data_IF_844602982112
#
_entry.id   IF_844602982112
#
_cell.length_a   1.000
_cell.length_b   1.000
_cell.length_c   1.000
_cell.angle_alpha   90.00
_cell.angle_beta   90.00
_cell.angle_gamma   90.00
#
_symmetry.space_group_name_H-M   'P 1'
#
loop_
_entity.id
_entity.type
_entity.pdbx_description
1 polymer ?
#
# COMPACT_ATOMS: atom_id res chain seq x y z
N UNK A 1 -15.27 0.71 1.38
CA UNK A 1 -15.21 1.30 3.01
C UNK A 1 -13.93 0.80 3.46
N UNK A 2 -13.28 1.59 4.44
CA UNK A 2 -12.09 0.78 5.61
C UNK A 2 -12.72 -0.38 6.33
N UNK A 3 -11.74 -1.78 6.15
CA UNK A 3 -12.52 -2.40 7.23
C UNK A 3 -12.85 -2.25 8.51
N UNK A 4 -13.16 -3.02 9.18
CA UNK A 4 -13.78 -2.36 10.52
C UNK A 4 -12.71 -2.65 11.58
N UNK A 5 -12.56 -3.97 10.82
CA UNK A 5 -11.03 -4.38 11.84
C UNK A 5 -9.96 -3.49 11.93
N UNK A 6 -9.50 -2.63 10.64
CA UNK A 6 -8.35 -1.83 10.34
C UNK A 6 -9.04 -0.30 11.13
N UNK A 7 -10.19 -0.29 11.12
CA UNK A 7 -10.60 0.77 11.94
C UNK A 7 -10.72 0.72 13.32
N UNK A 8 -11.15 -0.25 13.84
CA UNK A 8 -10.93 -0.91 15.56
C UNK A 8 -9.54 -0.79 15.89
N UNK A 9 -8.92 -1.71 15.27
CA UNK A 9 -6.72 -1.27 14.96
C UNK A 9 -6.46 -0.02 15.39
N UNK A 10 -6.85 1.39 14.51
CA UNK A 10 -6.59 2.71 14.67
C UNK A 10 -6.86 3.01 15.96
N UNK A 11 -8.47 2.73 16.59
CA UNK A 11 -9.10 3.26 17.74
C UNK A 11 -8.30 2.56 18.90
N UNK A 12 -8.03 1.68 18.72
CA UNK A 12 -7.15 0.95 20.20
C UNK A 12 -5.80 1.60 20.20
N UNK A 13 -5.00 1.52 18.94
CA UNK A 13 -3.61 1.80 19.27
C UNK A 13 -3.18 2.72 18.83
N UNK A 14 -3.72 3.81 18.43
CA UNK A 14 -3.91 5.47 18.26
C UNK A 14 -4.81 6.22 18.42
N UNK A 15 -5.48 5.98 19.82
CA UNK A 15 -6.45 6.98 20.20
C UNK A 15 -6.46 8.37 19.96
N UNK A 16 -5.18 9.20 20.06
CA UNK A 16 -4.84 10.12 20.74
C UNK A 16 -4.36 10.71 19.27
N UNK A 17 -4.06 9.89 18.09
CA UNK A 17 -3.18 10.48 16.79
C UNK A 17 -4.00 10.80 15.83
N UNK A 18 -4.77 11.94 15.79
CA UNK A 18 -5.88 12.57 14.59
C UNK A 18 -5.28 12.75 13.52
N UNK A 19 -3.81 12.97 13.28
CA UNK A 19 -3.17 12.98 12.13
C UNK A 19 -2.74 11.87 11.20
N UNK A 20 -3.35 10.45 11.56
CA UNK A 20 -3.23 9.74 10.97
C UNK A 20 -4.23 9.48 9.76
N UNK A 21 -4.10 9.56 8.79
CA UNK A 21 -4.80 8.45 7.51
C UNK A 21 -4.36 7.41 7.37
N UNK A 22 -5.55 6.46 6.70
CA UNK A 22 -6.08 5.25 6.07
C UNK A 22 -5.92 5.53 4.64
N UNK A 23 -4.59 5.29 4.06
CA UNK A 23 -4.87 4.69 2.72
C UNK A 23 -5.01 3.02 2.03
N UNK A 24 -5.32 3.33 0.58
CA UNK A 24 -4.96 2.15 0.22
C UNK A 24 -4.28 1.55 -1.09
N UNK A 25 -3.10 0.59 -1.08
CA UNK A 25 -2.98 0.09 -2.05
C UNK A 25 -3.59 -0.76 -3.10
N UNK A 26 -3.91 -0.85 -4.35
CA UNK A 26 -4.18 -1.80 -5.08
C UNK A 26 -3.25 -1.62 -6.35
N UNK A 27 -3.10 -3.21 -6.68
CA UNK A 27 -2.48 -3.92 -7.52
C UNK A 27 -3.71 -3.17 -8.61
N UNK A 28 -3.20 -2.86 -9.84
CA UNK A 28 -3.74 -2.55 -11.15
C UNK A 28 -4.46 -3.63 -11.78
N UNK A 29 -3.53 -4.69 -12.04
CA UNK A 29 -3.65 -5.56 -12.74
C UNK A 29 -4.81 -6.68 -11.84
N UNK A 30 -4.96 -6.88 -11.03
CA UNK A 30 -5.23 -7.52 -9.97
C UNK A 30 -6.81 -6.72 -10.25
N UNK A 31 -6.94 -5.35 -10.35
CA UNK A 31 -8.17 -4.44 -10.64
C UNK A 31 -8.85 -4.89 -11.67
N UNK A 32 -8.05 -5.10 -12.77
CA UNK A 32 -8.72 -5.34 -13.62
C UNK A 32 -9.36 -6.41 -13.96
N UNK A 33 -8.29 -7.55 -13.45
CA UNK A 33 -9.43 -8.84 -13.20
C UNK A 33 -10.34 -8.97 -12.56
N UNK A 34 -11.03 -8.10 -11.76
CA UNK A 34 -11.65 -8.68 -10.90
C UNK A 34 -13.02 -7.60 -11.73
N UNK A 35 -12.62 -6.23 -12.20
CA UNK A 35 -13.52 -5.79 -12.90
C UNK A 35 -13.73 -5.40 -13.86
N UNK A 36 -12.81 -5.98 -15.10
CA UNK A 36 -12.60 -5.28 -16.50
C UNK A 36 -12.26 -4.21 -16.70
N UNK A 37 -12.17 -3.21 -15.97
CA UNK A 37 -11.86 -1.76 -16.06
C UNK A 37 -10.15 -1.82 -15.03
N UNK A 38 -10.00 -0.67 -16.04
CA UNK A 38 -8.73 0.18 -15.49
C UNK A 38 -9.03 1.45 -14.47
N UNK A 39 -8.36 1.55 -13.35
CA UNK A 39 -7.69 2.66 -12.60
C UNK A 39 -7.75 3.46 -13.19
N UNK A 40 -8.46 4.40 -12.82
CA UNK A 40 -8.47 6.00 -13.40
C UNK A 40 -8.04 7.02 -12.31
N UNK A 41 -6.55 7.39 -12.55
CA UNK A 41 -6.60 9.04 -11.71
C UNK A 41 -7.40 9.97 -10.85
N UNK A 42 -6.92 10.44 -10.52
CA UNK A 42 -8.08 11.23 -9.76
C UNK A 42 -6.50 12.28 -8.65
N UNK A 43 -6.63 13.73 -8.79
CA UNK A 43 -5.73 14.58 -8.26
C UNK A 43 -5.95 14.33 -6.81
N UNK A 44 -5.02 13.97 -6.13
CA UNK A 44 -5.33 14.51 -4.33
C UNK A 44 -5.89 13.06 -3.94
N UNK A 45 -6.37 12.04 -4.86
CA UNK A 45 -7.23 11.14 -4.40
C UNK A 45 -6.68 9.81 -4.90
N UNK A 46 -6.17 9.59 -6.29
CA UNK A 46 -5.95 8.44 -7.25
C UNK A 46 -4.84 8.44 -7.11
N UNK A 47 -3.51 8.27 -7.31
CA UNK A 47 -2.55 8.24 -7.53
C UNK A 47 -2.17 6.81 -8.27
N UNK A 48 -1.45 6.91 -9.84
CA UNK A 48 -0.43 5.58 -10.10
C UNK A 48 1.42 5.96 -9.28
N UNK A 49 1.56 4.98 -8.54
CA UNK A 49 2.99 5.35 -7.75
C UNK A 49 3.90 5.06 -9.13
N UNK A 50 3.78 4.44 -10.38
CA UNK A 50 4.41 4.43 -11.09
C UNK A 50 4.42 5.29 -12.52
N UNK A 51 3.59 6.31 -11.88
CA UNK A 51 3.41 8.12 -13.01
C UNK A 51 4.71 8.74 -12.32
N UNK A 52 5.28 8.85 -13.29
CA UNK A 52 6.58 10.24 -13.35
C UNK A 52 8.12 8.98 -12.69
N UNK A 53 8.13 7.71 -12.55
CA UNK A 53 9.00 6.89 -12.56
C UNK A 53 9.63 6.16 -13.81
N UNK A 54 10.67 5.62 -13.88
CA UNK A 54 10.74 4.84 -15.36
C UNK A 54 10.03 4.12 -15.64
N UNK A 55 9.24 3.12 -15.13
CA UNK A 55 8.45 2.24 -15.39
C UNK A 55 7.30 2.77 -15.67
N UNK A 56 6.58 3.80 -15.81
CA UNK A 56 5.69 4.93 -16.03
C UNK A 56 4.89 4.37 -17.32
N UNK A 57 5.51 3.58 -18.17
CA UNK A 57 4.27 3.09 -19.44
C UNK A 57 3.91 1.87 -18.46
N UNK A 58 3.79 1.35 -17.55
CA UNK A 58 3.04 0.06 -16.47
C UNK A 58 2.73 0.69 -15.69
N UNK A 59 2.32 2.22 -15.97
CA UNK A 59 1.09 2.72 -14.29
C UNK A 59 -0.37 2.16 -14.83
N UNK A 60 -0.87 2.03 -15.41
CA UNK A 60 -2.10 1.28 -15.75
C UNK A 60 -2.39 0.12 -14.62
N UNK A 61 -1.30 -0.92 -14.61
CA UNK A 61 -1.03 -2.12 -14.31
C UNK A 61 -0.37 -2.32 -13.12
N UNK A 62 0.22 -1.05 -12.53
CA UNK A 62 1.06 -0.88 -11.65
C UNK A 62 0.38 -0.60 -10.56
N UNK A 63 0.75 -0.43 -8.99
CA UNK A 63 0.42 -0.11 -7.97
C UNK A 63 -0.06 1.33 -7.87
N UNK A 64 -2.00 1.52 -7.47
CA UNK A 64 -2.20 2.32 -7.23
C UNK A 64 -2.59 2.73 -5.92
N UNK A 65 -2.10 4.17 -5.06
CA UNK A 65 -2.03 4.64 -4.17
C UNK A 65 -3.91 5.45 -3.83
N UNK A 66 -4.56 5.28 -3.00
CA UNK A 66 -6.24 5.78 -3.40
C UNK A 66 -6.15 6.18 -1.74
N UNK A 67 -7.03 7.13 -1.90
CA UNK A 67 -7.60 8.13 -0.68
C UNK A 67 -9.26 7.18 -0.67
N UNK A 68 -9.81 6.48 0.84
CA UNK A 68 -10.97 6.43 0.80
C UNK A 68 -11.63 7.52 1.43
N UNK A 69 -11.23 8.59 1.69
CA UNK A 69 -12.05 9.72 1.75
C UNK A 69 -12.69 10.04 1.06
N UNK A 70 -12.47 10.53 -0.75
CA UNK A 70 -12.23 10.81 -1.55
C UNK A 70 -12.63 9.82 -2.61
N UNK A 71 -12.60 8.56 -3.15
CA UNK A 71 -12.89 7.47 -4.26
C UNK A 71 -13.16 6.37 -3.16
N UNK A 72 -14.76 6.39 -3.05
CA UNK A 72 -15.52 5.78 -2.04
C UNK A 72 -15.60 3.96 -3.03
N UNK A 73 -15.92 4.45 -4.30
CA UNK A 73 -16.32 3.46 -5.32
C UNK A 73 -15.00 2.49 -5.38
N UNK A 74 -13.83 3.27 -5.67
CA UNK A 74 -12.74 1.91 -5.87
C UNK A 74 -12.66 1.26 -4.38
N UNK A 75 -12.46 1.73 -3.45
CA UNK A 75 -12.42 1.69 -1.99
C UNK A 75 -13.03 0.14 -1.58
N UNK A 76 -14.31 0.41 -1.78
CA UNK A 76 -15.66 -0.77 -1.96
C UNK A 76 -15.07 -1.95 -2.94
N UNK A 77 -14.42 -2.14 -3.35
CA UNK A 77 -13.61 -2.57 -4.55
C UNK A 77 -13.16 -3.58 -4.06
N UNK A 78 -12.05 -2.63 -3.70
CA UNK A 78 -10.45 -3.38 -2.93
C UNK A 78 -10.96 -3.75 -1.96
N UNK A 79 -12.05 -3.62 -0.97
CA UNK A 79 -12.39 -4.32 0.41
C UNK A 79 -12.90 -5.92 -0.20
N UNK A 80 -13.95 -5.55 -1.29
CA UNK A 80 -14.39 -6.71 -1.88
C UNK A 80 -13.03 -7.20 -2.24
N UNK A 81 -12.36 -7.24 -2.81
CA UNK A 81 -11.06 -7.91 -3.62
C UNK A 81 -9.86 -8.55 -2.42
N UNK A 82 -10.10 -7.75 -1.67
CA UNK A 82 -8.95 -8.33 -0.73
C UNK A 82 -9.00 -9.93 -0.03
N UNK A 83 -10.11 -10.55 0.34
CA UNK A 83 -10.15 -11.39 0.62
C UNK A 83 -9.88 -12.90 -0.36
N UNK A 84 -9.96 -12.44 -1.51
CA UNK A 84 -10.18 -13.13 -2.83
C UNK A 84 -9.04 -12.93 -3.82
N UNK A 85 -7.92 -12.16 -3.77
CA UNK A 85 -7.13 -11.66 -4.54
C UNK A 85 -6.08 -10.75 -3.68
N UNK A 86 -4.61 -11.56 -3.88
CA UNK A 86 -3.26 -10.85 -3.37
C UNK A 86 -2.96 -9.43 -4.14
N UNK A 87 -3.89 -8.61 -4.09
CA UNK A 87 -3.56 -7.25 -4.67
C UNK A 87 -4.02 -5.64 -3.66
N UNK A 88 -4.49 -6.40 -2.76
CA UNK A 88 -4.45 -5.05 -1.49
C UNK A 88 -3.63 -4.95 -0.65
N UNK A 89 -3.25 -3.98 -0.33
CA UNK A 89 -2.25 -3.68 1.30
C UNK A 89 -2.76 -2.48 1.54
N UNK A 90 -3.52 -2.24 3.24
CA UNK A 90 -3.64 -0.75 3.50
C UNK A 90 -2.78 -0.18 4.59
N UNK A 91 -2.58 1.10 4.42
CA UNK A 91 -1.70 1.80 4.67
C UNK A 91 -2.05 3.05 6.35
N UNK A 92 -1.68 2.56 7.23
CA UNK A 92 -1.19 3.92 7.85
C UNK A 92 -0.79 4.94 8.19
N UNK A 93 -0.66 6.02 7.99
CA UNK A 93 0.32 7.07 7.53
C UNK A 93 -0.23 8.55 8.09
N UNK A 94 0.70 9.23 8.66
CA UNK A 94 1.17 10.43 9.20
C UNK A 94 1.00 11.49 7.75
N UNK A 95 1.38 11.11 6.95
CA UNK A 95 1.68 11.84 5.02
C UNK A 95 0.52 11.97 4.32
N UNK A 96 0.52 13.45 4.31
CA UNK A 96 -0.64 13.70 2.89
C UNK A 96 -0.64 12.50 1.62
N UNK A 97 -1.79 12.28 1.01
CA UNK A 97 -1.33 11.19 -0.07
C UNK A 97 -0.61 11.57 -1.35
N UNK A 98 -0.09 12.77 -1.44
CA UNK A 98 0.73 13.04 -2.03
C UNK A 98 2.32 13.20 -1.88
N UNK A 99 2.92 13.54 -0.50
CA UNK A 99 3.42 12.90 0.32
C UNK A 99 4.37 11.52 0.27
N UNK A 100 2.95 11.03 0.63
CA UNK A 100 2.77 9.38 1.14
C UNK A 100 3.54 9.15 -0.75
N UNK A 101 2.81 9.24 -1.70
CA UNK A 101 2.83 8.13 -3.11
C UNK A 101 4.78 8.85 -3.31
N UNK A 102 4.74 9.94 -3.29
CA UNK A 102 6.39 10.24 -3.29
C UNK A 102 7.54 9.08 -2.36
N UNK A 103 7.06 9.01 -1.32
CA UNK A 103 8.06 8.04 -0.20
C UNK A 103 7.64 6.64 -0.97
N UNK A 104 6.92 6.46 -0.73
CA UNK A 104 6.10 4.88 -1.99
C UNK A 104 6.95 4.84 -3.15
N UNK A 105 7.14 5.93 -4.28
CA UNK A 105 7.85 5.92 -4.95
C UNK A 105 9.65 5.69 -4.98
N UNK A 106 10.09 6.56 -3.97
CA UNK A 106 11.47 6.38 -3.06
C UNK A 106 11.56 5.07 -2.91
N UNK A 107 10.64 3.77 -2.46
CA UNK A 107 10.73 2.45 -2.46
C UNK A 107 10.92 1.49 -3.19
N UNK A 108 10.17 1.79 -4.40
CA UNK A 108 9.79 1.20 -5.63
C UNK A 108 11.40 0.52 -5.95
N UNK A 109 12.51 1.04 -6.37
CA UNK A 109 13.66 0.50 -6.87
C UNK A 109 14.58 0.79 -5.68
N UNK A 110 15.12 -0.42 -5.54
CA UNK A 110 16.10 -0.38 -4.71
C UNK A 110 17.05 -0.97 -5.13
N UNK A 111 18.43 -0.53 -4.81
CA UNK A 111 19.65 -0.95 -5.20
C UNK A 111 20.12 -1.12 -4.07
N UNK A 112 20.94 -2.31 -4.18
CA UNK A 112 21.30 -3.72 -3.45
C UNK A 112 23.13 -3.21 -3.01
N UNK A 113 24.25 -3.21 -2.00
CA UNK A 113 25.00 -3.15 -1.51
C UNK A 113 26.16 -4.31 -3.25
N UNK A 114 25.92 -5.30 -3.58
CA UNK A 114 26.47 -5.54 -5.19
C UNK A 114 26.03 -4.75 -6.22
N UNK A 115 25.40 -3.77 -6.01
CA UNK A 115 24.94 -2.73 -7.49
C UNK A 115 23.45 -2.95 -8.10
N UNK A 116 23.09 -4.44 -8.04
CA UNK A 116 21.71 -4.58 -8.61
C UNK A 116 20.74 -4.34 -8.54
N UNK A 117 19.50 -3.84 -9.43
CA UNK A 117 18.45 -3.05 -8.70
C UNK A 117 17.43 -4.16 -8.58
N UNK A 118 16.46 -3.91 -7.84
CA UNK A 118 15.32 -4.75 -7.84
C UNK A 118 13.84 -3.53 -7.68
N UNK A 119 12.90 -3.89 -8.21
CA UNK A 119 11.45 -3.40 -8.02
C UNK A 119 11.21 -4.08 -6.74
N UNK A 120 10.97 -3.12 -5.67
CA UNK A 120 10.43 -4.01 -4.12
C UNK A 120 8.32 -3.62 -4.12
N UNK A 121 7.98 -4.61 -4.56
CA UNK A 121 6.39 -5.21 -4.43
C UNK A 121 5.52 -5.26 -3.19
N UNK A 122 5.93 -3.84 -2.15
CA UNK A 122 5.61 -3.66 -1.26
C UNK A 122 3.72 -3.70 -1.30
N UNK A 123 3.19 -3.68 -2.73
CA UNK A 123 1.45 -3.62 -2.92
C UNK A 123 0.75 -5.13 -3.19
N UNK A 124 1.64 -6.31 -3.45
CA UNK A 124 1.84 -7.32 -3.37
C UNK A 124 1.67 -8.37 -1.64
N UNK A 125 0.48 -8.57 -1.20
CA UNK A 125 0.68 -9.03 0.59
C UNK A 125 1.56 -10.25 0.23
N UNK A 126 1.96 -11.11 -0.77
CA UNK A 126 3.06 -12.34 -0.69
C UNK A 126 4.25 -12.36 -1.10
N UNK A 127 4.36 -10.97 -1.48
CA UNK A 127 5.69 -10.70 -1.79
C UNK A 127 6.14 -9.41 -0.55
N UNK A 128 5.74 -8.78 0.47
CA UNK A 128 5.36 -8.18 1.28
C UNK A 128 6.33 -8.70 2.71
N UNK A 129 5.22 -9.85 2.90
CA UNK A 129 5.44 -10.24 3.75
C UNK A 129 6.64 -11.39 3.84
N UNK A 130 7.11 -11.89 2.86
CA UNK A 130 8.63 -12.51 2.61
C UNK A 130 9.45 -11.24 2.84
N UNK A 131 9.55 -9.85 2.05
CA UNK A 131 10.12 -9.16 2.11
C UNK A 131 10.51 -8.48 3.92
N UNK A 132 9.50 -8.43 4.55
CA UNK A 132 9.83 -8.35 5.73
C UNK A 132 10.74 -9.38 6.67
N UNK A 133 9.98 -10.59 6.18
CA UNK A 133 10.99 -11.43 6.76
C UNK A 133 12.15 -11.33 6.21
N UNK A 134 12.74 -11.29 5.19
CA UNK A 134 14.05 -11.27 4.69
C UNK A 134 14.85 -10.16 5.34
N UNK A 135 14.58 -8.86 5.65
CA UNK A 135 15.07 -7.50 5.89
C UNK A 135 15.20 -7.21 6.88
N UNK A 136 14.30 -8.01 7.82
CA UNK A 136 13.94 -7.80 9.54
C UNK A 136 14.07 -6.10 9.96
N UNK A 137 13.18 -6.21 11.10
CA UNK A 137 12.54 -5.31 11.85
C UNK A 137 13.61 -4.33 11.74
N UNK A 138 15.18 -4.13 11.90
CA UNK A 138 15.80 -3.04 12.15
C UNK A 138 15.66 -1.95 10.96
N UNK A 139 15.76 -2.94 9.86
CA UNK A 139 16.35 -2.25 8.55
C UNK A 139 15.26 -2.36 7.65
N UNK A 140 13.70 -2.90 7.93
CA UNK A 140 12.34 -2.28 7.92
C UNK A 140 12.16 -0.76 8.29
N UNK A 141 12.17 -0.85 9.47
CA UNK A 141 11.99 0.68 10.12
C UNK A 141 12.88 1.88 9.44
N UNK A 142 14.20 1.73 9.13
CA UNK A 142 14.94 2.73 8.47
C UNK A 142 14.58 2.52 6.91
N UNK A 143 13.83 1.41 6.14
CA UNK A 143 13.62 1.88 4.74
C UNK A 143 12.21 2.14 4.66
N UNK A 144 11.57 1.94 5.55
CA UNK A 144 10.17 2.15 4.99
C UNK A 144 9.27 2.62 6.41
N UNK A 145 9.91 3.33 7.02
CA UNK A 145 9.61 4.37 8.17
C UNK A 145 8.37 5.51 7.93
N UNK A 146 8.09 5.73 6.98
CA UNK A 146 7.49 6.73 6.28
C UNK A 146 5.81 6.25 6.22
N UNK A 147 5.82 5.31 6.77
CA UNK A 147 4.44 4.10 6.66
C UNK A 147 4.43 3.62 8.17
N UNK A 148 3.96 4.13 8.75
CA UNK A 148 3.40 3.95 10.53
C UNK A 148 3.14 2.12 10.52
N UNK A 149 2.09 1.70 9.63
CA UNK A 149 1.88 0.54 9.75
C UNK A 149 1.47 -0.27 7.92
N UNK A 150 1.39 -1.22 7.89
CA UNK A 150 1.12 -2.20 6.48
C UNK A 150 0.05 -2.99 7.23
N UNK A 151 -0.94 -3.51 6.71
CA UNK A 151 -2.11 -4.18 6.84
C UNK A 151 -2.55 -4.67 5.67
N UNK A 152 -3.25 -6.27 5.63
CA UNK A 152 -2.92 -7.25 4.71
C UNK A 152 -3.30 -8.78 4.75
N UNK A 153 -4.24 -8.99 3.69
CA UNK A 153 -4.21 -10.24 3.84
C UNK A 153 -2.95 -11.24 3.39
N UNK A 154 -3.19 -12.20 4.19
CA UNK A 154 -2.15 -13.32 3.63
C UNK A 154 -2.39 -14.96 4.73
N UNK A 155 -2.74 -15.45 3.74
CA UNK A 155 -3.19 -17.02 4.06
C UNK A 155 -4.87 -16.77 4.90
N UNK A 156 -5.27 -15.87 4.79
CA UNK A 156 -6.82 -16.05 5.18
C UNK A 156 -6.64 -15.03 6.33
N UNK A 157 -5.52 -14.15 6.92
CA UNK A 157 -5.18 -14.03 7.89
C UNK A 157 -4.90 -12.67 8.09
N UNK A 158 -5.35 -11.47 8.97
CA UNK A 158 -5.14 -10.21 8.98
C UNK A 158 -3.37 -10.06 9.35
N UNK A 159 -2.53 -9.62 8.74
CA UNK A 159 -1.20 -9.45 8.66
C UNK A 159 -1.41 -7.84 8.88
N UNK A 160 -0.64 -7.45 10.06
CA UNK A 160 0.04 -5.91 10.28
C UNK A 160 1.56 -5.63 10.37
N UNK A 161 2.59 -4.82 9.97
CA UNK A 161 3.73 -4.85 10.03
C UNK A 161 3.88 -3.14 10.22
N UNK A 162 4.35 -2.87 11.64
CA UNK A 162 4.25 -1.57 12.14
C UNK A 162 5.77 -1.39 12.80
N UNK A 163 6.14 0.03 12.75
CA UNK A 163 7.62 0.68 13.20
C UNK A 163 7.42 0.20 15.33
N UNK A 164 6.28 -0.18 15.26
CA UNK A 164 6.00 -0.29 16.92
C UNK A 164 5.97 -1.54 17.61
N UNK A 165 5.92 -2.61 16.86
CA UNK A 165 5.35 -3.75 16.99
C UNK A 165 6.94 -4.64 17.00
#
# INVERSE_FOLDING_TARGET
MIPDDIQSHLREHFPLREDLRVYVLVDGIQFHKHTSTAIQPQAGSVIALFAGTRDERLAPAGPWLIDPAHAKGIVRIAAEMEPALPGVVWLISALEIEKQAQALRQMIDMRLPNGRELMVRFWDPRALVSLYHSVGREKWRAHFGGVVEWHFIHQGNRIYIGNHA
#
